data_IF_753847510250
#
_entry.id   IF_753847510250
#
_cell.length_a   1.000
_cell.length_b   1.000
_cell.length_c   1.000
_cell.angle_alpha   90.00
_cell.angle_beta   90.00
_cell.angle_gamma   90.00
#
_symmetry.space_group_name_H-M   'P 1'
#
loop_
_entity.id
_entity.type
_entity.pdbx_description
1 polymer ?
#
# COMPACT_ATOMS: atom_id res chain seq x y z
N UNK A 1 -17.75 27.82 -27.87
CA UNK A 1 -17.57 26.90 -28.77
C UNK A 1 -17.27 25.79 -27.73
N UNK A 2 -17.42 24.42 -27.80
CA UNK A 2 -17.19 23.58 -27.47
C UNK A 2 -15.95 23.19 -28.99
N UNK A 3 -15.25 22.83 -28.22
CA UNK A 3 -13.83 22.92 -29.38
C UNK A 3 -14.02 21.34 -29.81
N UNK A 4 -14.25 21.45 -31.09
CA UNK A 4 -14.28 20.29 -32.22
C UNK A 4 -13.22 19.18 -31.32
N UNK A 5 -13.50 17.90 -31.49
CA UNK A 5 -12.80 16.99 -31.18
C UNK A 5 -11.87 16.82 -32.23
N UNK A 6 -10.28 16.84 -31.88
CA UNK A 6 -9.03 16.81 -32.46
C UNK A 6 -9.09 15.13 -33.24
N UNK A 7 -7.97 14.92 -34.16
CA UNK A 7 -7.94 14.10 -34.88
C UNK A 7 -6.83 13.01 -34.47
N UNK A 8 -6.52 12.89 -33.03
CA UNK A 8 -5.48 11.84 -32.54
C UNK A 8 -6.07 11.16 -31.91
N UNK A 9 -5.68 9.76 -31.66
CA UNK A 9 -6.13 8.43 -31.11
C UNK A 9 -5.31 7.88 -30.25
N UNK A 10 -5.74 7.40 -29.39
CA UNK A 10 -4.69 6.42 -28.73
C UNK A 10 -3.28 5.68 -29.31
N UNK A 11 -4.09 5.06 -30.36
CA UNK A 11 -3.41 4.06 -31.36
C UNK A 11 -2.13 5.00 -32.09
N UNK A 12 -2.37 6.06 -31.81
CA UNK A 12 -1.26 7.26 -32.99
C UNK A 12 -0.30 7.34 -32.04
N UNK A 13 -0.57 6.80 -29.97
CA UNK A 13 0.97 7.14 -29.80
C UNK A 13 1.16 5.95 -28.90
N UNK A 14 2.50 5.92 -29.16
CA UNK A 14 3.53 4.57 -28.77
C UNK A 14 4.00 4.60 -27.12
N UNK A 15 4.38 3.40 -26.79
CA UNK A 15 5.07 3.54 -25.33
C UNK A 15 6.59 4.17 -25.43
N UNK A 16 6.99 4.75 -24.65
CA UNK A 16 8.02 5.98 -24.79
C UNK A 16 7.59 7.59 -25.47
N UNK A 17 6.19 7.52 -25.82
CA UNK A 17 6.22 8.68 -26.31
C UNK A 17 5.81 9.80 -25.02
N UNK A 18 6.13 10.97 -25.30
CA UNK A 18 5.84 11.71 -24.30
C UNK A 18 4.55 12.61 -24.68
N UNK A 19 3.28 11.73 -24.67
CA UNK A 19 2.29 12.24 -24.89
C UNK A 19 1.30 11.68 -24.11
N UNK A 20 0.35 12.53 -23.59
CA UNK A 20 -0.99 12.04 -23.51
C UNK A 20 -2.24 12.44 -24.60
N UNK A 21 -3.21 12.02 -24.85
CA UNK A 21 -4.59 12.60 -26.03
C UNK A 21 -5.81 13.33 -24.94
N UNK A 22 -5.97 14.56 -24.63
CA UNK A 22 -7.50 14.98 -24.49
C UNK A 22 -8.65 15.09 -25.64
N UNK A 23 -9.18 14.45 -25.75
CA UNK A 23 -10.57 14.79 -26.98
C UNK A 23 -10.07 14.90 -28.01
N UNK A 24 -8.91 14.23 -28.37
CA UNK A 24 -8.13 13.89 -29.33
C UNK A 24 -6.73 15.16 -29.92
N UNK A 25 -7.09 15.45 -28.92
CA UNK A 25 -5.45 16.49 -28.84
C UNK A 25 -4.66 16.33 -27.95
N UNK A 26 -3.22 16.38 -28.93
CA UNK A 26 -2.15 15.80 -27.73
C UNK A 26 -1.97 16.58 -26.82
N UNK A 27 -1.39 16.11 -25.21
CA UNK A 27 -0.90 17.21 -24.63
C UNK A 27 0.35 16.48 -24.05
N UNK A 28 1.42 17.66 -24.24
CA UNK A 28 3.05 16.90 -24.28
C UNK A 28 2.86 16.89 -22.44
N UNK A 29 3.69 15.63 -22.05
CA UNK A 29 4.01 15.41 -21.19
C UNK A 29 5.33 15.42 -20.69
N UNK A 30 5.93 16.58 -19.98
CA UNK A 30 7.21 16.55 -19.67
C UNK A 30 7.50 15.38 -18.30
N UNK A 31 9.39 15.39 -18.86
CA UNK A 31 9.91 14.83 -17.78
C UNK A 31 9.72 15.36 -16.25
N UNK A 32 9.55 14.39 -15.91
CA UNK A 32 9.63 15.14 -13.88
C UNK A 32 10.09 15.57 -13.38
N UNK A 33 9.95 17.30 -12.99
CA UNK A 33 11.39 17.37 -12.09
C UNK A 33 12.13 16.94 -10.69
N UNK A 34 12.90 17.10 -10.51
CA UNK A 34 13.33 16.45 -8.94
C UNK A 34 12.51 15.30 -7.92
N UNK A 35 12.24 16.93 -7.68
CA UNK A 35 11.21 17.11 -6.61
C UNK A 35 9.87 15.91 -7.02
N UNK A 36 9.34 16.15 -8.01
CA UNK A 36 8.31 15.67 -8.74
C UNK A 36 8.24 14.26 -8.74
N UNK A 37 9.30 13.53 -9.36
CA UNK A 37 9.95 12.44 -9.39
C UNK A 37 10.14 11.71 -8.14
N UNK A 38 10.72 12.51 -7.21
CA UNK A 38 10.50 11.69 -5.49
C UNK A 38 9.71 11.58 -5.23
N UNK A 39 8.58 12.51 -5.10
CA UNK A 39 7.42 12.35 -4.36
C UNK A 39 6.55 11.53 -5.03
N UNK A 40 6.56 10.78 -6.35
CA UNK A 40 6.25 9.88 -7.24
C UNK A 40 5.89 8.40 -6.58
N UNK A 41 7.19 8.03 -6.09
CA UNK A 41 8.07 7.07 -5.52
C UNK A 41 7.36 6.85 -3.77
N UNK A 42 7.70 8.26 -3.34
CA UNK A 42 7.50 8.18 -1.86
C UNK A 42 5.85 8.26 -1.95
N UNK A 43 4.85 8.54 -3.01
CA UNK A 43 3.28 8.00 -2.50
C UNK A 43 2.97 6.69 -2.95
N UNK A 44 3.47 6.41 -3.73
CA UNK A 44 3.09 4.64 -4.62
C UNK A 44 3.47 3.63 -3.74
N UNK A 45 5.00 4.13 -2.38
CA UNK A 45 4.98 2.94 -1.58
C UNK A 45 4.43 2.46 -0.66
N UNK A 46 3.48 3.26 -0.20
CA UNK A 46 3.00 2.92 0.68
C UNK A 46 1.17 3.26 0.52
N UNK A 47 0.74 3.35 -1.12
CA UNK A 47 -0.09 2.80 -1.39
C UNK A 47 -0.27 1.08 -2.12
N UNK A 48 0.84 0.91 -3.02
CA UNK A 48 0.52 -0.40 -3.66
C UNK A 48 1.00 -1.71 -2.64
N UNK A 49 1.69 -1.25 -1.17
CA UNK A 49 1.82 -2.08 0.05
C UNK A 49 0.59 -2.36 0.73
N UNK A 50 -0.91 -1.70 0.86
CA UNK A 50 -2.17 -1.40 1.18
C UNK A 50 -2.49 -2.95 1.23
N UNK A 51 -3.03 -3.85 2.28
CA UNK A 51 -3.60 -5.07 2.27
C UNK A 51 -4.55 -5.40 0.81
N UNK A 52 -5.51 -4.55 0.70
CA UNK A 52 -6.36 -4.68 -0.33
C UNK A 52 -6.04 -4.37 -1.70
N UNK A 53 -4.73 -4.08 -1.71
CA UNK A 53 -3.81 -3.60 -3.44
C UNK A 53 -3.41 -4.64 -3.75
N UNK A 54 -4.14 -5.07 -5.11
CA UNK A 54 -3.33 -6.01 -5.68
C UNK A 54 -2.43 -5.62 -7.11
N UNK A 55 -2.90 -4.68 -7.47
CA UNK A 55 -2.76 -4.24 -8.87
C UNK A 55 -2.94 -2.13 -8.29
N UNK A 56 -1.16 -2.03 -8.68
CA UNK A 56 -0.77 -0.88 -8.20
C UNK A 56 0.29 -0.41 -9.82
N UNK A 57 0.47 0.46 -10.46
CA UNK A 57 1.17 1.24 -11.62
C UNK A 57 1.63 2.96 -11.59
N UNK A 58 2.76 3.01 -12.32
CA UNK A 58 3.41 4.72 -12.64
C UNK A 58 3.18 4.68 -13.70
N UNK A 59 3.06 5.80 -14.12
CA UNK A 59 2.36 6.55 -15.38
C UNK A 59 1.66 5.49 -16.64
N UNK A 60 0.28 4.83 -15.96
CA UNK A 60 0.02 3.74 -16.58
C UNK A 60 -0.62 4.19 -17.59
N UNK A 61 -0.70 4.70 -19.04
CA UNK A 61 -1.28 4.70 -19.79
C UNK A 61 -2.62 4.11 -19.85
N UNK A 62 -4.11 4.85 -20.09
CA UNK A 62 -5.74 4.23 -20.26
C UNK A 62 -6.40 5.03 -21.13
N UNK A 63 -6.35 4.23 -22.43
CA UNK A 63 -7.63 4.40 -22.99
C UNK A 63 -8.55 3.96 -23.01
N UNK A 64 -8.88 5.52 -22.44
CA UNK A 64 -10.67 6.21 -21.66
C UNK A 64 -11.44 5.87 -22.63
N UNK A 65 -11.80 6.41 -23.75
CA UNK A 65 -12.36 6.06 -25.18
C UNK A 65 -11.42 6.41 -26.18
N UNK A 66 -12.11 6.18 -27.63
CA UNK A 66 -11.01 6.06 -28.84
C UNK A 66 -10.87 7.77 -29.23
N UNK A 67 -10.69 8.64 -28.14
CA UNK A 67 -9.93 9.62 -28.61
C UNK A 67 -9.50 10.23 -27.37
N UNK A 68 -9.31 9.82 -26.32
CA UNK A 68 -8.72 9.98 -25.14
C UNK A 68 -7.74 8.55 -24.69
N UNK A 69 -6.30 9.29 -24.05
CA UNK A 69 -5.22 8.61 -23.98
C UNK A 69 -4.54 9.48 -22.33
N UNK A 70 -5.04 9.09 -21.03
CA UNK A 70 -4.30 9.32 -19.54
C UNK A 70 -3.72 8.48 -18.99
N UNK A 71 -2.59 9.27 -18.37
CA UNK A 71 -1.84 8.34 -17.61
C UNK A 71 -1.65 9.08 -16.00
N UNK A 72 -2.47 8.57 -15.18
CA UNK A 72 -1.49 8.83 -14.07
C UNK A 72 -0.18 8.79 -13.42
N UNK A 73 -0.37 9.16 -12.44
CA UNK A 73 1.25 9.42 -11.89
C UNK A 73 1.28 8.28 -10.90
N UNK A 74 0.18 7.88 -10.56
CA UNK A 74 0.02 6.53 -9.59
C UNK A 74 -1.68 5.86 -9.98
N UNK A 75 -1.61 4.84 -10.45
CA UNK A 75 -2.57 4.24 -10.38
C UNK A 75 -3.01 2.74 -9.70
N UNK A 76 -4.10 2.76 -9.14
CA UNK A 76 -4.39 1.94 -8.17
C UNK A 76 -5.91 1.00 -8.76
N UNK A 77 -5.58 -0.06 -8.99
CA UNK A 77 -6.58 -1.35 -9.78
C UNK A 77 -6.79 -1.18 -11.19
N UNK A 78 -6.97 -2.37 -11.98
CA UNK A 78 -7.32 -2.46 -13.56
C UNK A 78 -5.65 -1.64 -13.93
N UNK A 79 -4.32 -2.52 -13.21
CA UNK A 79 -3.34 -2.46 -13.75
C UNK A 79 -3.34 -3.69 -14.24
N UNK A 80 -3.01 -3.97 -15.78
CA UNK A 80 -3.36 -5.36 -16.41
C UNK A 80 -1.51 -5.61 -16.30
N UNK A 81 -1.00 -6.67 -16.05
CA UNK A 81 0.10 -7.60 -16.95
C UNK A 81 0.02 -7.79 -18.36
N UNK A 82 0.06 -7.07 -19.04
CA UNK A 82 -0.07 -6.62 -20.57
C UNK A 82 0.48 -5.54 -21.11
N UNK A 83 0.93 -5.96 -22.53
CA UNK A 83 1.61 -5.27 -23.04
C UNK A 83 0.53 -3.62 -23.57
N UNK A 84 0.87 -2.71 -23.90
CA UNK A 84 0.11 -1.52 -24.73
C UNK A 84 -0.97 -0.58 -23.58
N UNK A 85 -1.86 0.05 -24.07
CA UNK A 85 -2.01 1.06 -23.01
C UNK A 85 -3.50 0.21 -22.55
N UNK A 86 -3.75 0.27 -21.38
CA UNK A 86 -4.82 -0.30 -20.94
C UNK A 86 -6.30 0.10 -21.36
N UNK A 87 -7.10 -0.78 -20.98
CA UNK A 87 -8.63 -0.12 -21.80
C UNK A 87 -9.34 0.07 -20.22
N UNK A 88 -10.15 1.23 -20.10
CA UNK A 88 -11.23 1.54 -19.13
C UNK A 88 -10.42 2.31 -18.13
N UNK A 89 -10.71 2.36 -17.31
CA UNK A 89 -9.82 3.37 -16.06
C UNK A 89 -9.40 2.94 -14.98
N UNK A 90 -8.61 3.59 -14.24
CA UNK A 90 -7.90 2.47 -12.44
C UNK A 90 -9.42 3.44 -11.89
N UNK A 91 -9.20 2.19 -10.35
CA UNK A 91 -10.08 2.29 -9.55
C UNK A 91 -9.63 4.03 -8.81
N UNK A 92 -8.27 4.15 -8.51
CA UNK A 92 -8.23 5.42 -7.91
C UNK A 92 -7.11 6.07 -8.45
N UNK A 93 -6.94 7.02 -9.15
CA UNK A 93 -5.50 7.71 -9.85
C UNK A 93 -5.01 8.86 -8.88
N UNK A 94 -3.96 9.36 -8.54
CA UNK A 94 -2.82 10.14 -8.00
C UNK A 94 -2.13 11.09 -9.12
N UNK A 95 -2.29 12.21 -8.84
CA UNK A 95 -1.56 13.29 -9.54
C UNK A 95 -0.71 14.00 -8.33
N UNK A 96 0.50 14.29 -9.05
CA UNK A 96 1.18 15.32 -8.28
C UNK A 96 1.02 16.88 -8.88
N UNK A 97 0.78 17.97 -8.38
CA UNK A 97 0.50 19.46 -8.94
C UNK A 97 1.18 20.05 -8.22
N UNK A 98 2.64 20.87 -9.15
CA UNK A 98 3.62 21.71 -8.49
C UNK A 98 3.27 22.64 -9.55
N UNK A 99 4.54 23.92 -9.04
CA UNK A 99 4.50 25.31 -10.13
C UNK A 99 4.81 25.19 -11.42
N UNK A 100 5.27 24.17 -12.09
CA UNK A 100 4.81 23.97 -13.70
C UNK A 100 3.13 23.38 -13.93
N UNK A 101 2.36 23.01 -13.28
CA UNK A 101 1.26 22.48 -13.87
C UNK A 101 0.01 23.38 -14.31
N UNK A 102 -0.08 22.61 -15.29
CA UNK A 102 -1.50 23.27 -15.97
C UNK A 102 -2.87 23.22 -15.18
N UNK A 103 -3.02 23.53 -14.62
CA UNK A 103 -4.62 23.59 -13.94
C UNK A 103 -5.90 23.26 -14.64
N UNK A 104 -5.64 24.13 -15.91
CA UNK A 104 -6.67 23.92 -16.98
C UNK A 104 -6.97 22.30 -17.27
N UNK A 105 -5.60 21.52 -17.63
CA UNK A 105 -5.30 20.79 -18.02
C UNK A 105 -5.64 19.78 -16.98
N UNK A 106 -5.54 19.83 -16.30
CA UNK A 106 -5.43 18.84 -14.76
C UNK A 106 -6.89 18.70 -14.76
N UNK A 107 -7.62 19.95 -14.48
CA UNK A 107 -9.24 19.88 -14.34
C UNK A 107 -9.68 18.74 -15.58
N UNK A 108 -9.22 19.41 -16.38
CA UNK A 108 -10.16 18.23 -17.82
C UNK A 108 -9.42 16.58 -17.68
N UNK A 109 -8.39 16.57 -16.87
CA UNK A 109 -7.49 14.99 -16.85
C UNK A 109 -8.62 14.35 -15.71
N UNK A 110 -8.88 14.94 -14.74
CA UNK A 110 -9.79 14.55 -13.86
C UNK A 110 -11.07 14.36 -14.38
N UNK A 111 -11.73 15.56 -14.98
CA UNK A 111 -12.95 15.32 -15.34
C UNK A 111 -13.29 13.65 -16.34
N UNK A 112 -11.84 13.76 -17.47
CA UNK A 112 -12.40 12.92 -18.15
C UNK A 112 -11.84 10.95 -17.44
N UNK A 113 -11.05 11.06 -16.52
CA UNK A 113 -10.84 9.79 -15.51
C UNK A 113 -12.02 9.54 -14.43
N UNK A 114 -12.65 10.84 -14.04
CA UNK A 114 -14.05 10.00 -13.42
C UNK A 114 -15.30 9.78 -14.29
N UNK A 115 -15.51 10.29 -15.74
CA UNK A 115 -16.27 9.95 -16.92
C UNK A 115 -16.23 8.69 -17.22
N UNK A 116 -14.86 8.27 -17.26
CA UNK A 116 -14.38 7.14 -17.59
C UNK A 116 -14.53 5.92 -16.58
N UNK A 117 -14.61 5.87 -14.96
CA UNK A 117 -14.96 4.96 -14.01
C UNK A 117 -13.94 4.92 -12.90
N UNK A 118 -13.46 6.14 -13.02
CA UNK A 118 -12.49 6.67 -12.36
C UNK A 118 -13.31 6.69 -10.58
N UNK A 119 -12.74 6.26 -9.58
CA UNK A 119 -14.03 6.30 -8.51
C UNK A 119 -13.10 7.35 -7.60
N UNK A 120 -12.10 7.25 -7.62
CA UNK A 120 -11.54 8.64 -6.67
C UNK A 120 -10.29 9.13 -7.71
N UNK A 121 -10.18 10.44 -7.80
CA UNK A 121 -8.47 11.24 -7.81
C UNK A 121 -8.27 11.88 -6.85
N UNK A 122 -6.79 11.74 -6.48
CA UNK A 122 -6.50 12.25 -5.52
C UNK A 122 -5.03 13.85 -6.10
N UNK A 123 -5.43 14.86 -6.04
CA UNK A 123 -4.53 15.87 -6.48
C UNK A 123 -3.55 16.22 -5.49
N UNK A 124 -2.48 15.54 -4.99
CA UNK A 124 -1.43 15.87 -3.87
C UNK A 124 -1.09 17.21 -4.56
N UNK A 125 -1.28 18.47 -3.56
CA UNK A 125 -0.69 19.48 -3.90
C UNK A 125 0.99 20.08 -3.13
N UNK A 126 1.92 20.02 -4.38
CA UNK A 126 3.26 20.18 -4.06
C UNK A 126 3.55 21.40 -3.56
N UNK A 127 2.89 22.58 -3.48
CA UNK A 127 2.72 23.87 -3.10
C UNK A 127 1.63 24.32 -1.96
N UNK A 128 2.09 25.31 -1.42
CA UNK A 128 1.41 25.34 -0.09
C UNK A 128 1.40 24.60 0.78
N UNK A 129 0.43 24.93 1.82
CA UNK A 129 0.31 24.00 3.07
C UNK A 129 0.31 22.39 2.63
N UNK A 130 0.62 21.22 2.69
CA UNK A 130 0.36 20.06 2.65
C UNK A 130 -0.78 19.38 2.42
N UNK A 131 -1.47 19.28 1.64
CA UNK A 131 -3.21 18.92 1.84
C UNK A 131 -3.05 18.14 0.15
N UNK A 132 -4.50 17.22 0.16
CA UNK A 132 -4.63 16.62 -0.85
C UNK A 132 -5.62 16.84 -1.52
N UNK A 133 -6.00 17.38 -2.72
CA UNK A 133 -7.40 17.88 -3.31
C UNK A 133 -8.03 16.31 -3.65
N UNK A 134 -9.37 16.44 -3.17
CA UNK A 134 -10.42 14.54 -3.39
C UNK A 134 -11.08 14.70 -4.47
N UNK A 135 -11.20 14.20 -5.69
CA UNK A 135 -12.48 14.43 -6.59
C UNK A 135 -12.75 13.13 -6.57
N UNK A 136 -14.52 12.86 -6.52
CA UNK A 136 -15.23 11.37 -6.34
C UNK A 136 -16.03 11.95 -7.71
N UNK A 137 -16.55 10.34 -7.94
CA UNK A 137 -18.07 10.74 -9.14
C UNK A 137 -19.20 11.58 -8.14
N UNK A 138 -19.52 12.47 -8.56
CA UNK A 138 -20.80 12.95 -8.14
C UNK A 138 -20.92 13.61 -6.94
N UNK A 139 -19.81 14.06 -6.46
CA UNK A 139 -19.65 14.72 -5.18
C UNK A 139 -18.54 16.02 -5.43
N UNK A 140 -18.74 16.80 -4.76
CA UNK A 140 -18.30 18.06 -4.56
C UNK A 140 -16.69 17.91 -4.24
N UNK A 141 -15.69 18.29 -5.28
CA UNK A 141 -14.17 18.47 -4.31
C UNK A 141 -14.51 18.67 -3.10
N UNK A 142 -13.54 17.89 -2.63
CA UNK A 142 -12.90 17.66 -0.76
C UNK A 142 -11.33 17.92 -1.17
N UNK A 143 -10.92 19.07 0.31
CA UNK A 143 -9.50 19.30 0.58
C UNK A 143 -9.07 18.66 2.11
N UNK A 144 -8.09 18.03 2.09
CA UNK A 144 -7.57 16.96 2.93
C UNK A 144 -6.57 17.50 3.94
N UNK A 145 -5.98 18.00 4.45
CA UNK A 145 -4.62 19.31 4.89
C UNK A 145 -4.11 17.68 5.55
N UNK A 146 -2.76 18.24 5.43
CA UNK A 146 -1.23 17.22 6.19
C UNK A 146 -1.66 16.90 7.88
N UNK A 147 -2.01 15.87 8.17
CA UNK A 147 -2.25 15.29 9.38
C UNK A 147 -3.13 14.97 9.55
N UNK A 148 -4.54 15.04 8.66
CA UNK A 148 -5.28 13.95 8.42
C UNK A 148 -5.04 12.86 7.88
N UNK A 149 -6.17 11.77 7.52
CA UNK A 149 -6.13 10.49 7.16
C UNK A 149 -6.94 10.65 5.79
N UNK A 150 -6.15 10.30 4.49
CA UNK A 150 -7.23 9.60 3.01
C UNK A 150 -7.83 8.30 3.33
N UNK A 151 -9.11 8.41 2.78
CA UNK A 151 -9.85 7.21 2.62
C UNK A 151 -10.41 7.13 1.05
N UNK A 152 -9.95 5.56 1.21
CA UNK A 152 -10.70 5.14 -0.51
C UNK A 152 -11.49 4.29 -0.44
N UNK A 153 -12.64 3.89 0.13
CA UNK A 153 -13.38 2.96 0.89
C UNK A 153 -13.59 1.86 -0.33
N UNK A 154 -13.45 0.26 -0.37
CA UNK A 154 -13.48 -0.61 -1.00
C UNK A 154 -11.89 -0.14 -2.15
N UNK A 155 -11.17 0.53 -1.88
CA UNK A 155 -9.85 0.32 -3.20
C UNK A 155 -8.69 0.49 -1.70
N UNK A 156 -8.76 0.80 -0.85
CA UNK A 156 -7.64 0.70 0.37
C UNK A 156 -8.51 0.07 1.36
N UNK A 157 -7.32 -0.58 2.03
CA UNK A 157 -8.31 -1.39 3.83
C UNK A 157 -8.09 -0.93 4.65
N UNK A 158 -6.93 0.22 4.67
CA UNK A 158 -6.51 1.64 5.58
C UNK A 158 -6.18 2.64 5.02
N UNK A 159 -6.97 3.73 5.74
CA UNK A 159 -6.65 4.76 5.66
C UNK A 159 -5.46 5.11 5.52
N UNK A 160 -5.07 6.32 4.43
CA UNK A 160 -3.36 6.63 4.06
C UNK A 160 -3.33 8.37 4.95
N UNK A 161 -2.43 8.16 5.87
CA UNK A 161 -2.31 9.62 6.12
C UNK A 161 -1.53 10.51 5.02
N UNK A 162 -2.11 11.53 5.02
CA UNK A 162 -1.98 12.84 4.14
C UNK A 162 -0.36 12.93 4.07
N UNK A 163 0.35 12.90 5.01
CA UNK A 163 2.21 13.25 5.44
C UNK A 163 2.67 11.77 4.35
N UNK A 164 1.99 10.69 4.15
CA UNK A 164 2.85 9.82 3.71
C UNK A 164 3.10 10.32 1.82
N UNK A 165 2.26 10.98 1.66
CA UNK A 165 2.16 11.43 0.10
C UNK A 165 3.86 12.37 0.19
N UNK A 166 4.18 12.76 1.31
CA UNK A 166 5.00 13.73 1.29
C UNK A 166 6.63 13.72 1.71
N UNK A 167 6.15 12.62 2.56
CA UNK A 167 7.70 12.07 3.40
C UNK A 167 8.11 10.90 3.78
N UNK A 168 8.97 10.43 3.11
CA UNK A 168 9.75 9.16 2.69
C UNK A 168 9.65 8.48 4.53
N UNK A 169 10.22 9.41 5.51
CA UNK A 169 10.30 8.19 6.76
C UNK A 169 8.51 7.47 7.14
N UNK A 170 7.50 8.70 6.74
CA UNK A 170 5.75 8.37 7.06
C UNK A 170 5.49 7.59 5.75
N UNK A 171 6.03 7.78 4.89
CA UNK A 171 5.79 6.70 4.06
C UNK A 171 6.15 5.27 4.23
N UNK A 172 7.33 4.85 4.74
CA UNK A 172 7.85 3.31 4.52
C UNK A 172 7.49 3.16 6.38
N UNK A 173 7.05 3.68 7.40
CA UNK A 173 6.14 3.34 8.33
C UNK A 173 5.09 2.88 7.70
N UNK A 174 3.91 3.47 7.24
CA UNK A 174 2.88 2.92 6.67
C UNK A 174 3.16 1.85 5.65
N UNK A 175 3.80 1.86 4.86
CA UNK A 175 4.21 0.74 4.47
C UNK A 175 4.61 -0.62 5.27
N UNK A 176 5.54 -0.35 5.88
CA UNK A 176 6.09 -1.77 7.33
C UNK A 176 4.72 -2.08 7.44
N UNK A 177 3.67 -1.52 8.47
CA UNK A 177 2.19 -1.69 8.87
C UNK A 177 1.33 -2.53 8.04
N UNK A 178 1.33 -2.14 6.74
CA UNK A 178 0.54 -2.71 5.63
C UNK A 178 1.02 -4.06 5.05
N UNK A 179 2.90 -4.06 5.11
CA UNK A 179 3.39 -5.30 4.94
C UNK A 179 2.98 -6.81 6.08
N UNK A 180 3.24 -5.90 7.20
CA UNK A 180 2.79 -6.88 8.57
C UNK A 180 1.76 -7.39 8.48
N UNK A 181 0.68 -6.31 8.15
CA UNK A 181 -0.33 -6.93 8.16
C UNK A 181 -1.18 -7.77 7.11
N UNK A 182 -0.40 -7.79 5.84
CA UNK A 182 -0.19 -9.06 4.98
C UNK A 182 0.10 -10.40 5.50
N UNK A 183 1.14 -9.95 6.60
CA UNK A 183 1.41 -11.66 7.01
C UNK A 183 0.98 -11.57 8.17
N UNK A 184 -0.57 -10.99 8.86
CA UNK A 184 -1.43 -11.42 9.69
C UNK A 184 -0.58 -11.03 11.04
N UNK A 185 0.10 -9.77 11.21
CA UNK A 185 0.70 -9.45 12.21
C UNK A 185 0.34 -7.67 12.48
N UNK A 186 -0.37 -6.92 13.63
CA UNK A 186 -0.62 -5.87 13.73
C UNK A 186 0.13 -5.12 13.94
N UNK A 187 1.16 -5.69 14.43
CA UNK A 187 2.47 -4.19 14.15
C UNK A 187 4.08 -5.15 14.48
N UNK A 188 5.18 -4.51 14.24
CA UNK A 188 6.32 -5.12 14.78
C UNK A 188 6.79 -5.48 16.22
N UNK A 189 6.15 -3.96 17.06
CA UNK A 189 5.78 -4.93 18.57
C UNK A 189 4.91 -6.05 18.97
N UNK A 190 3.83 -6.63 17.99
CA UNK A 190 3.24 -8.19 18.51
C UNK A 190 4.24 -8.79 18.08
N UNK A 191 5.49 -8.70 16.50
CA UNK A 191 5.95 -9.95 15.96
C UNK A 191 7.08 -9.61 17.32
N UNK A 192 7.59 -8.99 18.19
CA UNK A 192 8.20 -8.89 18.79
C UNK A 192 8.06 -9.76 20.24
N UNK A 193 6.66 -9.47 20.58
CA UNK A 193 5.79 -10.19 21.67
C UNK A 193 5.97 -11.40 21.39
N UNK A 194 5.21 -11.70 20.56
CA UNK A 194 5.09 -13.37 19.70
C UNK A 194 6.32 -14.24 19.48
N UNK A 195 7.52 -13.37 19.18
CA UNK A 195 9.02 -14.23 19.70
C UNK A 195 9.43 -13.96 20.49
N UNK A 196 9.53 -13.73 21.58
CA UNK A 196 9.54 -13.59 22.98
C UNK A 196 8.88 -14.74 24.58
N UNK A 197 7.56 -14.83 24.01
CA UNK A 197 6.95 -15.60 24.17
C UNK A 197 7.22 -16.82 23.88
N UNK A 198 7.72 -17.40 22.52
CA UNK A 198 8.06 -18.53 21.43
C UNK A 198 9.45 -18.85 22.56
N UNK A 199 10.37 -17.80 22.42
CA UNK A 199 12.07 -18.01 23.19
C UNK A 199 11.49 -18.23 24.41
N UNK A 200 10.60 -17.74 25.70
CA UNK A 200 10.34 -18.66 26.67
C UNK A 200 9.94 -19.58 26.61
N UNK A 201 9.03 -20.07 26.00
CA UNK A 201 8.69 -21.64 26.37
C UNK A 201 9.91 -22.42 25.62
N UNK A 202 10.35 -22.16 24.50
CA UNK A 202 11.37 -23.01 24.42
C UNK A 202 13.06 -22.79 25.49
N UNK A 203 13.29 -21.84 26.46
CA UNK A 203 14.00 -21.83 26.88
C UNK A 203 13.41 -22.61 28.58
N UNK A 204 12.38 -22.75 28.36
CA UNK A 204 11.47 -23.61 29.74
C UNK A 204 11.45 -25.10 29.37
N UNK A 205 11.17 -25.35 28.04
CA UNK A 205 11.38 -27.12 27.11
C UNK A 205 12.84 -27.14 27.91
N UNK A 206 13.98 -26.47 27.39
CA UNK A 206 14.95 -27.05 27.67
C UNK A 206 15.90 -27.27 29.01
N UNK A 207 14.96 -26.27 29.63
CA UNK A 207 15.53 -26.46 31.37
C UNK A 207 14.88 -27.93 31.62
N UNK A 208 13.43 -28.10 31.72
CA UNK A 208 13.04 -29.43 31.85
C UNK A 208 13.73 -30.44 31.74
N UNK A 209 14.21 -30.47 30.16
CA UNK A 209 15.16 -31.08 29.50
C UNK A 209 16.22 -31.41 30.15
N UNK A 210 16.75 -30.80 30.78
CA UNK A 210 18.44 -30.45 31.37
C UNK A 210 17.87 -31.13 32.96
N UNK A 211 16.83 -30.37 33.36
CA UNK A 211 16.52 -31.50 35.10
C UNK A 211 16.17 -33.17 35.25
N UNK A 212 15.23 -33.26 33.79
CA UNK A 212 15.04 -35.04 33.75
C UNK A 212 16.60 -35.29 33.41
N UNK A 213 16.90 -35.01 32.42
CA UNK A 213 18.27 -36.22 32.24
C UNK A 213 18.84 -36.10 33.28
N UNK A 214 19.39 -34.69 34.38
CA UNK A 214 20.07 -34.67 35.96
C UNK A 214 19.43 -35.57 36.72
N UNK A 215 18.14 -35.76 36.77
CA UNK A 215 17.24 -36.58 37.77
C UNK A 215 17.14 -37.96 37.24
N UNK A 216 17.62 -38.69 35.63
CA UNK A 216 17.20 -39.69 35.37
C UNK A 216 15.79 -39.89 35.23
N UNK A 217 14.81 -39.19 34.56
CA UNK A 217 13.60 -38.84 34.51
C UNK A 217 13.39 -39.36 33.01
N UNK A 218 12.48 -40.39 32.64
CA UNK A 218 12.86 -40.80 31.29
C UNK A 218 11.86 -39.88 30.54
N UNK A 219 12.31 -39.13 29.63
CA UNK A 219 11.65 -38.17 28.40
C UNK A 219 11.67 -38.76 27.21
N UNK A 220 10.37 -39.77 27.24
CA UNK A 220 9.48 -40.70 25.63
C UNK A 220 9.18 -39.38 25.10
N UNK A 221 9.14 -39.95 23.51
CA UNK A 221 8.20 -39.09 22.79
C UNK A 221 7.01 -38.54 23.01
N UNK A 222 5.73 -39.10 23.96
CA UNK A 222 4.75 -38.29 24.28
C UNK A 222 4.89 -37.38 25.33
N UNK A 223 6.27 -37.47 25.89
CA UNK A 223 6.54 -36.26 26.80
C UNK A 223 6.96 -35.03 26.43
N UNK A 224 7.89 -35.23 25.29
CA UNK A 224 8.17 -34.77 24.20
C UNK A 224 7.54 -33.88 23.70
N UNK A 225 6.02 -35.01 23.19
CA UNK A 225 4.88 -34.04 22.40
C UNK A 225 4.35 -33.16 23.43
N UNK A 226 4.16 -33.40 24.40
CA UNK A 226 3.37 -32.16 25.60
C UNK A 226 4.08 -31.18 25.58
N UNK A 227 5.62 -31.34 25.95
CA UNK A 227 6.76 -30.37 26.07
C UNK A 227 5.91 -29.37 24.91
N UNK A 228 6.00 -29.64 23.56
CA UNK A 228 5.86 -28.97 22.23
C UNK A 228 4.57 -27.86 22.31
N UNK A 229 3.44 -28.30 22.84
CA UNK A 229 2.18 -28.00 22.79
C UNK A 229 2.18 -27.34 23.68
N UNK A 230 2.73 -27.41 25.05
CA UNK A 230 2.60 -26.41 26.43
C UNK A 230 2.65 -25.42 26.45
N UNK A 231 2.24 -24.47 27.31
CA UNK A 231 2.23 -22.91 27.08
C UNK A 231 3.19 -22.93 28.15
N UNK A 232 3.86 -21.48 28.05
CA UNK A 232 4.83 -20.91 29.27
C UNK A 232 4.43 -21.14 30.29
N UNK A 233 3.35 -20.91 31.01
CA UNK A 233 2.36 -20.92 32.66
C UNK A 233 2.69 -23.03 32.64
N UNK A 234 2.03 -23.58 31.87
CA UNK A 234 2.11 -25.14 32.57
C UNK A 234 3.76 -25.30 32.43
N UNK A 235 4.32 -25.46 31.20
CA UNK A 235 5.72 -25.38 31.33
C UNK A 235 6.42 -24.96 32.63
N UNK A 236 6.37 -23.79 33.24
CA UNK A 236 6.74 -23.03 34.63
C UNK A 236 6.03 -24.06 35.64
N UNK A 237 5.03 -24.43 35.60
CA UNK A 237 4.40 -25.27 36.35
C UNK A 237 5.05 -26.65 36.47
N UNK A 238 5.23 -26.88 35.56
CA UNK A 238 6.07 -28.53 35.68
C UNK A 238 7.58 -28.23 35.23
N UNK A 239 7.87 -27.43 35.31
CA UNK A 239 9.69 -27.10 36.02
C UNK A 239 9.38 -26.70 37.07
N UNK A 240 8.56 -25.96 38.19
CA UNK A 240 8.75 -26.10 39.44
C UNK A 240 8.40 -27.26 39.91
N UNK A 241 7.27 -28.36 39.24
CA UNK A 241 6.66 -29.51 40.40
C UNK A 241 8.31 -30.28 40.00
N UNK A 242 9.32 -30.83 38.96
CA UNK A 242 10.00 -31.19 38.85
C UNK A 242 11.53 -31.31 39.40
N UNK A 243 11.65 -29.95 40.01
CA UNK A 243 12.46 -29.55 40.81
C UNK A 243 12.06 -29.61 42.25
N UNK A 244 11.17 -29.68 42.62
CA UNK A 244 10.61 -29.74 44.34
C UNK A 244 10.64 -31.41 44.54
N UNK A 245 10.08 -32.04 43.39
CA UNK A 245 9.77 -33.19 43.54
C UNK A 245 10.37 -34.54 43.05
N UNK A 246 11.39 -34.24 42.05
CA UNK A 246 12.00 -35.24 41.16
C UNK A 246 11.59 -35.91 40.09
N UNK A 247 10.27 -36.17 39.90
CA UNK A 247 9.72 -37.42 39.05
C UNK A 247 9.04 -36.52 38.16
N UNK A 248 7.91 -36.95 37.09
CA UNK A 248 6.95 -36.43 36.41
C UNK A 248 5.72 -36.93 36.85
N UNK A 249 4.89 -35.49 36.70
CA UNK A 249 3.51 -36.09 37.35
C UNK A 249 2.48 -36.22 37.71
#
# INVERSE_FOLDING_TARGET
>A
MPESRGPFRPDHVQDGDRYEISRGHPVYVAPAGSRHGREHLVGAVPLATDPAVREAGIDVGYALDDHTLRAPDISIGNVPDAPGWADGAPRLAVEYADRGTNEDDLQAKVAELLAAGTELVWIVRLRGPRRVDVHARAEAPRTVPGGAMLEAPGILSRPLPVDALFDHHRADEVALENLLARHGHASLDAVRAEAREQGRAEALIRAIEVLCAGFEIPLGEPRRAELAHADPQALEALLAHLARHRAWP
#
